data_IF_913618274675
#
_entry.id   IF_913618274675
#
_cell.length_a   1.000
_cell.length_b   1.000
_cell.length_c   1.000
_cell.angle_alpha   90.00
_cell.angle_beta   90.00
_cell.angle_gamma   90.00
#
_symmetry.space_group_name_H-M   'P 1'
#
loop_
_entity.id
_entity.type
_entity.pdbx_description
1 polymer ?
#
# COMPACT_ATOMS: atom_id res chain seq x y z
N UNK A 1 41.99 -3.69 12.92
CA UNK A 1 40.62 -3.99 13.27
C UNK A 1 39.68 -3.19 12.43
N UNK A 2 39.34 -4.36 11.95
CA UNK A 2 38.54 -3.60 10.60
C UNK A 2 37.07 -4.06 11.21
N UNK A 3 36.24 -3.03 11.91
CA UNK A 3 34.62 -3.29 11.66
C UNK A 3 34.17 -3.46 10.51
N UNK A 4 33.56 -4.90 10.91
CA UNK A 4 32.58 -5.40 9.80
C UNK A 4 31.05 -4.59 10.10
N UNK A 5 31.09 -3.65 8.82
CA UNK A 5 29.75 -3.26 9.07
C UNK A 5 28.96 -4.21 8.45
N UNK A 6 28.06 -4.47 9.79
CA UNK A 6 26.94 -5.70 9.74
C UNK A 6 25.74 -4.43 8.32
N UNK A 7 25.74 -5.39 7.57
CA UNK A 7 24.58 -5.00 6.37
C UNK A 7 23.33 -4.95 7.09
N UNK A 8 22.63 -3.73 7.18
CA UNK A 8 21.29 -3.34 8.11
C UNK A 8 20.29 -4.51 7.34
N UNK A 9 19.60 -5.17 8.69
CA UNK A 9 18.49 -6.41 8.56
C UNK A 9 17.81 -6.00 7.28
N UNK A 10 17.83 -6.96 6.20
CA UNK A 10 16.33 -6.64 5.18
C UNK A 10 15.52 -5.83 5.47
N UNK A 11 15.15 -4.85 4.70
CA UNK A 11 14.32 -4.05 4.44
C UNK A 11 12.88 -5.10 4.49
N UNK A 12 11.47 -4.65 4.99
CA UNK A 12 10.24 -5.29 5.31
C UNK A 12 10.12 -5.44 3.85
N UNK A 13 8.87 -6.64 4.02
CA UNK A 13 9.02 -7.36 2.69
C UNK A 13 7.15 -6.61 2.07
N UNK A 14 7.34 -6.11 0.59
CA UNK A 14 6.87 -5.72 0.25
C UNK A 14 4.96 -6.23 0.14
N UNK A 15 3.87 -5.78 0.63
CA UNK A 15 3.18 -6.51 0.55
C UNK A 15 2.72 -7.65 -0.75
N UNK A 16 2.20 -8.52 -0.73
CA UNK A 16 2.03 -9.54 -1.77
C UNK A 16 0.80 -9.41 -2.85
N UNK A 17 1.27 -9.32 -3.63
CA UNK A 17 0.07 -8.84 -5.23
C UNK A 17 -0.33 -10.02 -5.87
N UNK A 18 -1.61 -9.82 -6.67
CA UNK A 18 -2.03 -10.83 -7.63
C UNK A 18 -1.56 -10.39 -8.47
N UNK A 19 -0.34 -11.36 -9.78
CA UNK A 19 -0.33 -11.20 -10.79
C UNK A 19 -1.67 -11.41 -11.66
N UNK A 20 -1.57 -10.65 -12.76
CA UNK A 20 -2.59 -10.78 -13.91
C UNK A 20 -2.19 -12.06 -14.42
N UNK A 21 -3.13 -12.86 -14.70
CA UNK A 21 -3.15 -14.34 -15.61
C UNK A 21 -2.11 -13.87 -17.04
N UNK A 22 -1.89 -14.95 -17.30
CA UNK A 22 -0.74 -14.89 -19.01
C UNK A 22 -2.06 -14.25 -20.01
N UNK A 23 -3.28 -14.66 -20.00
CA UNK A 23 -3.92 -13.66 -21.33
C UNK A 23 -4.38 -12.27 -20.83
N UNK A 24 -4.34 -12.00 -19.47
CA UNK A 24 -4.71 -10.35 -18.93
C UNK A 24 -2.80 -9.56 -19.26
N UNK A 25 -1.96 -10.38 -18.87
CA UNK A 25 -0.65 -9.76 -19.07
C UNK A 25 -0.40 -9.57 -20.52
N UNK A 26 -0.44 -10.34 -21.25
CA UNK A 26 -0.60 -10.69 -22.86
C UNK A 26 -1.27 -9.27 -23.34
N UNK A 27 -2.74 -9.58 -23.07
CA UNK A 27 -3.41 -8.34 -23.63
C UNK A 27 -3.08 -6.88 -22.82
N UNK A 28 -2.82 -6.75 -21.90
CA UNK A 28 -2.57 -5.49 -21.10
C UNK A 28 -1.03 -4.80 -22.01
N UNK A 29 0.14 -6.05 -21.87
CA UNK A 29 1.29 -5.29 -22.76
C UNK A 29 1.10 -4.87 -24.13
N UNK A 30 -0.02 -6.07 -24.62
CA UNK A 30 -0.64 -5.44 -26.54
C UNK A 30 -1.15 -3.81 -26.31
N UNK A 31 -1.72 -3.69 -25.33
CA UNK A 31 -2.86 -2.37 -25.40
C UNK A 31 -1.68 -1.12 -25.14
N UNK A 32 -0.61 -1.58 -25.01
CA UNK A 32 0.25 -0.32 -24.38
C UNK A 32 0.49 0.67 -25.68
N UNK A 33 0.07 1.25 -25.29
CA UNK A 33 0.28 3.13 -26.62
C UNK A 33 1.85 2.75 -26.91
N UNK A 34 3.07 3.04 -26.44
CA UNK A 34 4.20 2.64 -26.63
C UNK A 34 4.38 1.44 -27.78
N UNK A 35 3.63 -0.03 -27.49
CA UNK A 35 4.06 -0.64 -28.22
C UNK A 35 2.86 -0.34 -29.83
N UNK A 36 1.91 0.09 -29.60
CA UNK A 36 1.27 0.45 -30.68
C UNK A 36 1.41 1.16 -31.63
N UNK A 37 2.25 2.21 -31.33
CA UNK A 37 2.53 3.29 -32.13
C UNK A 37 4.15 3.02 -32.82
N UNK A 38 5.19 1.85 -31.75
CA UNK A 38 6.22 1.61 -31.98
C UNK A 38 6.04 0.58 -33.33
N UNK A 39 5.09 -0.53 -33.21
CA UNK A 39 5.61 -1.40 -34.26
C UNK A 39 5.03 -0.66 -35.82
N UNK A 40 4.19 0.31 -35.98
CA UNK A 40 4.72 0.37 -37.53
C UNK A 40 6.10 1.45 -37.50
N UNK A 41 6.32 1.96 -36.84
CA UNK A 41 7.86 2.79 -36.85
C UNK A 41 8.53 1.76 -37.07
N UNK A 42 9.34 1.11 -36.34
CA UNK A 42 10.16 -0.28 -36.66
C UNK A 42 9.90 -0.78 -37.49
N UNK A 43 8.57 -1.19 -38.13
CA UNK A 43 8.16 -1.74 -39.59
C UNK A 43 8.76 -1.38 -41.10
N UNK A 44 8.02 0.22 -40.83
CA UNK A 44 8.89 1.08 -41.98
C UNK A 44 10.58 0.79 -41.80
N UNK A 45 11.01 1.17 -40.72
CA UNK A 45 12.21 1.04 -40.65
C UNK A 45 13.02 -0.29 -41.27
N UNK A 46 12.12 -1.26 -40.41
CA UNK A 46 13.10 -2.75 -41.22
C UNK A 46 12.64 -2.71 -42.45
N UNK A 47 11.55 -2.19 -43.44
CA UNK A 47 11.86 -2.30 -44.77
C UNK A 47 12.18 -1.00 -45.58
N UNK A 48 13.33 -0.57 -44.97
CA UNK A 48 14.09 0.69 -45.61
C UNK A 48 13.03 1.79 -46.28
N UNK A 49 11.62 2.20 -45.74
CA UNK A 49 10.73 2.97 -46.06
C UNK A 49 10.67 4.44 -44.96
N UNK A 50 11.66 4.64 -44.41
CA UNK A 50 11.66 6.19 -43.60
C UNK A 50 11.87 7.00 -44.66
N UNK A 51 10.53 7.96 -44.88
CA UNK A 51 11.07 9.36 -44.93
C UNK A 51 11.68 10.36 -44.12
N UNK A 52 12.59 11.39 -44.50
CA UNK A 52 13.34 12.17 -43.69
C UNK A 52 12.27 12.91 -42.34
N UNK A 53 11.06 13.33 -42.90
CA UNK A 53 9.89 14.55 -42.91
C UNK A 53 9.35 14.19 -41.50
N UNK A 54 9.46 12.71 -40.60
CA UNK A 54 9.28 12.38 -39.38
C UNK A 54 9.48 13.17 -38.22
N UNK A 55 9.64 14.59 -38.25
CA UNK A 55 9.38 15.45 -36.92
C UNK A 55 8.55 14.94 -36.23
N UNK A 56 7.58 14.70 -36.24
CA UNK A 56 5.90 14.36 -35.40
C UNK A 56 6.52 12.88 -34.57
N UNK A 57 7.13 12.16 -35.13
CA UNK A 57 7.64 11.34 -34.48
C UNK A 57 8.96 11.21 -33.53
N UNK A 58 9.59 12.19 -33.12
CA UNK A 58 10.59 12.17 -32.81
C UNK A 58 10.94 11.36 -31.13
N UNK A 59 10.09 11.49 -30.93
CA UNK A 59 9.22 10.87 -29.06
C UNK A 59 9.97 9.25 -29.34
N UNK A 60 9.17 8.79 -30.37
CA UNK A 60 8.94 7.43 -31.28
C UNK A 60 10.52 6.86 -31.35
N UNK A 61 11.01 7.57 -31.81
CA UNK A 61 12.43 8.13 -32.59
C UNK A 61 13.64 7.16 -31.52
N UNK A 62 13.58 8.46 -30.56
CA UNK A 62 14.29 8.44 -29.48
C UNK A 62 14.00 7.26 -28.38
N UNK A 63 12.88 6.84 -28.23
CA UNK A 63 12.15 5.55 -27.50
C UNK A 63 12.59 4.21 -28.07
N UNK A 64 12.60 4.09 -29.19
CA UNK A 64 13.02 3.00 -30.08
C UNK A 64 14.56 2.85 -30.30
N UNK A 65 15.21 3.83 -30.31
CA UNK A 65 16.91 3.98 -30.21
C UNK A 65 17.12 3.78 -28.86
N UNK A 66 16.79 4.76 -27.56
CA UNK A 66 16.77 3.66 -26.17
C UNK A 66 17.08 2.10 -26.26
N UNK A 67 15.62 1.56 -26.35
CA UNK A 67 15.22 0.47 -26.65
C UNK A 67 16.01 -0.68 -27.31
N UNK A 68 17.10 0.29 -28.19
CA UNK A 68 17.75 -0.54 -28.87
C UNK A 68 17.53 -1.24 -30.22
N UNK A 69 15.95 -0.94 -31.03
CA UNK A 69 15.26 -1.64 -31.68
C UNK A 69 15.56 -0.37 -33.08
N UNK A 70 16.09 0.42 -33.47
CA UNK A 70 16.23 1.42 -34.07
C UNK A 70 17.47 1.95 -34.00
N UNK A 71 18.53 2.25 -35.40
CA UNK A 71 19.88 3.15 -35.45
C UNK A 71 20.15 3.70 -35.94
N UNK A 72 20.60 5.25 -36.29
CA UNK A 72 21.27 6.21 -37.09
C UNK A 72 21.83 5.18 -38.16
N UNK A 73 21.81 5.58 -39.39
CA UNK A 73 22.61 5.55 -40.33
C UNK A 73 22.62 6.57 -40.94
N UNK A 74 24.02 6.19 -42.29
CA UNK A 74 24.29 7.40 -43.23
C UNK A 74 22.80 7.80 -44.27
N UNK A 75 21.82 6.90 -44.21
CA UNK A 75 20.96 6.58 -45.02
C UNK A 75 19.60 6.71 -44.53
N UNK A 76 19.60 7.29 -43.00
CA UNK A 76 18.30 7.11 -42.24
C UNK A 76 18.15 6.27 -40.98
N UNK A 77 17.27 6.20 -40.72
CA UNK A 77 17.17 4.68 -39.65
C UNK A 77 16.84 3.70 -40.18
N UNK A 78 17.58 2.84 -39.42
CA UNK A 78 17.45 1.50 -39.53
C UNK A 78 17.16 0.67 -38.60
N UNK A 79 16.48 -0.20 -38.77
CA UNK A 79 15.51 -1.32 -37.88
C UNK A 79 17.64 -1.74 -37.15
N UNK A 80 17.82 -2.22 -36.19
CA UNK A 80 18.22 -3.12 -35.56
C UNK A 80 17.96 -4.95 -35.48
N UNK A 81 18.90 -5.89 -35.04
CA UNK A 81 18.54 -7.16 -35.41
C UNK A 81 17.16 -7.49 -34.42
N UNK A 82 17.20 -6.86 -32.79
CA UNK A 82 16.18 -6.99 -32.36
C UNK A 82 14.81 -6.25 -32.20
N UNK A 83 15.33 -4.50 -33.59
CA UNK A 83 14.00 -4.19 -34.20
C UNK A 83 13.09 -4.99 -34.82
N UNK A 84 13.96 -5.59 -35.82
CA UNK A 84 13.61 -7.08 -36.89
C UNK A 84 12.13 -7.97 -35.81
N UNK A 85 12.85 -8.64 -34.62
CA UNK A 85 12.21 -9.48 -33.78
C UNK A 85 11.29 -8.84 -33.40
N UNK A 86 11.44 -7.80 -32.91
CA UNK A 86 9.93 -6.46 -32.25
C UNK A 86 9.02 -6.25 -33.36
N UNK A 87 9.21 -6.15 -34.73
CA UNK A 87 8.33 -5.99 -35.81
C UNK A 87 7.34 -7.53 -36.03
N UNK A 88 7.81 -8.71 -36.03
CA UNK A 88 7.70 -9.90 -35.73
C UNK A 88 6.71 -10.06 -34.18
N UNK A 89 7.46 -10.28 -33.54
CA UNK A 89 6.24 -10.15 -32.15
C UNK A 89 7.14 -9.47 -31.21
N UNK A 90 5.82 -8.07 -30.55
CA UNK A 90 5.81 -7.22 -30.21
C UNK A 90 6.20 -7.23 -28.67
N UNK A 91 4.90 -8.57 -28.43
CA UNK A 91 4.83 -8.64 -27.25
C UNK A 91 6.14 -9.25 -26.36
N UNK A 92 6.79 -10.01 -27.14
CA UNK A 92 8.08 -10.41 -26.58
C UNK A 92 9.20 -9.45 -26.12
N UNK A 93 9.26 -8.17 -26.85
CA UNK A 93 10.36 -7.27 -26.42
C UNK A 93 9.34 -6.10 -25.66
N UNK A 94 8.15 -6.37 -24.71
CA UNK A 94 7.91 -5.54 -24.45
C UNK A 94 8.77 -5.14 -23.06
N UNK A 95 9.11 -5.35 -22.16
CA UNK A 95 10.24 -5.60 -21.01
C UNK A 95 11.12 -4.75 -21.46
N UNK A 96 11.79 -4.92 -22.92
CA UNK A 96 12.64 -3.66 -22.99
C UNK A 96 12.22 -2.84 -23.46
N UNK A 97 11.31 -2.31 -24.17
CA UNK A 97 10.93 -1.26 -23.94
C UNK A 97 10.46 -0.20 -23.25
N UNK A 98 10.37 -1.17 -22.23
CA UNK A 98 9.50 -0.40 -20.45
C UNK A 98 10.68 0.73 -20.30
N UNK A 99 11.62 -0.78 -20.13
CA UNK A 99 12.68 -0.67 -19.20
C UNK A 99 13.78 0.30 -19.69
N UNK A 100 13.73 1.32 -21.02
CA UNK A 100 13.86 2.60 -21.32
C UNK A 100 13.29 3.98 -20.44
N UNK A 101 12.10 3.19 -19.55
CA UNK A 101 11.66 4.57 -19.04
C UNK A 101 12.21 4.39 -17.40
N UNK A 102 12.62 2.96 -16.83
CA UNK A 102 13.55 2.72 -15.84
C UNK A 102 15.15 3.54 -16.06
N UNK A 103 15.60 2.83 -17.40
CA UNK A 103 17.33 3.81 -17.84
C UNK A 103 17.50 5.11 -17.87
N UNK A 104 16.53 5.54 -18.50
CA UNK A 104 16.21 7.01 -19.01
C UNK A 104 15.83 8.18 -18.19
N UNK A 105 14.15 7.84 -17.96
CA UNK A 105 13.04 8.87 -17.55
C UNK A 105 12.21 8.78 -18.21
N UNK A 106 11.20 9.03 -17.83
CA UNK A 106 9.82 9.37 -18.74
C UNK A 106 9.80 11.01 -18.84
N UNK A 107 10.97 12.01 -17.83
CA UNK A 107 10.61 13.26 -17.94
C UNK A 107 11.72 13.51 -18.91
N UNK A 108 12.68 13.31 -18.64
CA UNK A 108 13.96 13.24 -19.33
C UNK A 108 14.17 12.87 -20.75
N UNK A 109 13.03 11.19 -21.52
CA UNK A 109 12.95 11.35 -22.66
C UNK A 109 11.92 12.57 -23.76
N UNK A 110 10.82 13.13 -22.71
CA UNK A 110 10.35 13.72 -23.01
C UNK A 110 10.94 15.60 -23.50
N UNK A 111 12.32 15.99 -22.34
CA UNK A 111 12.47 17.12 -22.37
C UNK A 111 13.73 16.67 -23.93
N UNK A 112 14.41 15.69 -23.73
CA UNK A 112 15.21 15.28 -24.84
C UNK A 112 14.36 15.48 -26.16
N UNK A 113 13.08 14.91 -26.25
CA UNK A 113 11.86 14.81 -27.77
C UNK A 113 12.15 16.50 -27.93
N UNK A 114 11.77 17.58 -26.78
CA UNK A 114 11.33 19.00 -27.22
C UNK A 114 13.01 19.48 -27.49
N UNK A 115 13.79 19.17 -27.64
CA UNK A 115 15.17 19.70 -27.93
C UNK A 115 15.74 20.27 -26.41
N UNK A 116 15.52 19.81 -26.09
CA UNK A 116 16.15 20.67 -24.10
C UNK A 116 17.16 19.60 -23.19
N UNK A 117 17.67 19.98 -22.23
CA UNK A 117 17.97 18.73 -21.23
C UNK A 117 17.33 19.19 -20.73
N UNK A 118 17.02 18.24 -19.48
CA UNK A 118 15.86 17.90 -18.75
C UNK A 118 16.52 18.79 -17.47
N UNK A 119 15.59 19.05 -16.58
CA UNK A 119 15.81 20.46 -15.17
C UNK A 119 16.23 18.81 -14.33
N UNK A 120 17.21 19.88 -13.73
CA UNK A 120 17.27 18.92 -12.43
C UNK A 120 16.05 17.99 -11.71
N UNK A 121 15.15 18.78 -11.28
CA UNK A 121 13.72 17.96 -11.11
C UNK A 121 13.22 16.94 -11.38
N UNK A 122 13.56 17.22 -12.51
CA UNK A 122 13.02 16.39 -13.81
C UNK A 122 13.63 15.04 -13.09
N UNK A 123 15.06 15.10 -13.66
CA UNK A 123 16.14 13.95 -13.21
C UNK A 123 15.86 12.70 -12.05
N UNK A 124 15.58 13.85 -10.70
CA UNK A 124 15.68 13.55 -9.67
C UNK A 124 13.99 12.71 -9.30
N UNK A 125 13.09 13.30 -10.19
CA UNK A 125 11.54 12.56 -10.31
C UNK A 125 12.31 11.02 -11.04
N UNK A 126 12.88 11.23 -12.32
CA UNK A 126 13.15 10.14 -13.02
C UNK A 126 13.24 9.35 -12.41
N UNK A 127 14.29 9.54 -11.45
CA UNK A 127 15.61 8.43 -10.81
C UNK A 127 14.75 8.08 -9.29
N UNK A 128 13.27 8.16 -9.10
CA UNK A 128 12.69 7.82 -8.14
C UNK A 128 11.72 7.21 -8.95
N UNK A 129 11.65 7.25 -10.09
CA UNK A 129 10.29 6.01 -10.40
C UNK A 129 9.94 4.86 -10.16
N UNK A 130 11.02 4.05 -9.86
CA UNK A 130 10.86 2.90 -9.34
C UNK A 130 9.91 2.87 -7.63
N UNK A 131 10.83 3.44 -7.05
CA UNK A 131 10.02 3.79 -5.25
C UNK A 131 8.58 4.68 -5.78
N UNK A 132 8.03 5.52 -6.85
CA UNK A 132 6.96 5.71 -7.22
C UNK A 132 6.25 5.07 -7.33
N UNK A 133 6.32 4.27 -8.58
CA UNK A 133 5.52 2.81 -8.84
C UNK A 133 5.15 1.42 -7.70
N UNK A 134 6.51 1.68 -6.85
CA UNK A 134 6.52 1.22 -5.22
C UNK A 134 5.31 1.77 -4.26
N UNK A 135 4.77 2.77 -4.14
CA UNK A 135 3.78 3.60 -3.59
C UNK A 135 2.41 2.69 -4.49
N UNK A 136 2.33 2.98 -5.64
CA UNK A 136 1.05 2.54 -6.98
C UNK A 136 0.72 0.51 -6.36
N UNK A 137 2.04 -0.06 -6.22
CA UNK A 137 2.43 -1.60 -6.06
C UNK A 137 1.60 -1.96 -4.72
N UNK A 138 2.42 -1.27 -3.77
CA UNK A 138 2.14 -1.14 -2.26
C UNK A 138 0.38 -0.89 -2.35
N UNK A 139 -0.05 0.30 -2.52
CA UNK A 139 -1.74 0.67 -2.47
C UNK A 139 -2.27 -0.41 -3.19
N UNK A 140 -2.21 -1.29 -4.66
CA UNK A 140 -2.60 -2.40 -5.04
C UNK A 140 -4.22 -1.56 -5.74
N UNK A 141 -4.38 -0.23 -5.66
CA UNK A 141 -5.44 0.12 -5.86
C UNK A 141 -5.26 1.47 -6.68
N UNK A 142 -5.94 2.50 -6.91
CA UNK A 142 -5.63 3.73 -7.22
C UNK A 142 -5.70 4.89 -6.39
N UNK A 143 -4.60 5.53 -6.72
CA UNK A 143 -3.92 6.47 -5.74
C UNK A 143 -3.92 8.13 -5.91
N UNK A 144 -4.84 8.78 -5.68
CA UNK A 144 -4.53 10.29 -6.34
C UNK A 144 -3.42 11.09 -6.54
N UNK A 145 -3.34 11.70 -7.58
CA UNK A 145 -1.79 11.81 -7.92
C UNK A 145 -1.29 12.94 -6.89
N UNK A 146 -2.14 13.91 -6.26
CA UNK A 146 -1.49 14.60 -5.33
C UNK A 146 -0.93 13.97 -4.18
N UNK A 147 -1.19 12.76 -3.86
CA UNK A 147 -0.88 11.93 -2.55
C UNK A 147 0.37 11.56 -3.01
N UNK A 148 1.05 11.15 -4.46
CA UNK A 148 2.24 10.60 -5.03
C UNK A 148 3.05 11.90 -5.12
N UNK A 149 2.31 12.88 -5.37
CA UNK A 149 3.28 14.62 -5.34
C UNK A 149 3.83 14.55 -3.84
N UNK A 150 2.95 14.28 -3.06
CA UNK A 150 3.29 14.68 -1.28
C UNK A 150 4.13 13.75 -1.12
N UNK A 151 4.30 12.96 -1.38
CA UNK A 151 5.07 11.89 -0.70
C UNK A 151 6.41 12.00 -1.70
N UNK A 152 6.60 12.40 -3.19
CA UNK A 152 7.75 12.97 -3.40
C UNK A 152 8.41 14.10 -2.76
N UNK A 153 7.38 14.81 -2.23
CA UNK A 153 8.16 16.08 -1.39
C UNK A 153 8.44 15.82 0.27
N UNK A 154 8.08 14.70 0.45
CA UNK A 154 8.15 14.96 2.05
C UNK A 154 9.39 14.23 2.74
N UNK A 155 9.93 14.96 3.39
CA UNK A 155 11.51 14.73 3.95
C UNK A 155 11.91 13.71 4.64
N UNK A 156 10.82 13.10 5.24
CA UNK A 156 10.56 12.04 6.54
C UNK A 156 10.56 10.79 5.90
N UNK A 157 10.12 10.47 4.57
CA UNK A 157 10.06 9.40 3.97
C UNK A 157 11.33 9.08 3.06
N UNK A 158 12.12 10.10 2.80
CA UNK A 158 12.55 10.72 2.04
C UNK A 158 14.35 9.77 2.20
N UNK A 159 14.41 8.61 2.35
CA UNK A 159 15.70 8.38 1.92
C UNK A 159 16.48 9.05 0.44
N UNK A 160 15.79 10.06 -0.15
CA UNK A 160 16.28 10.68 -0.88
C UNK A 160 17.02 12.02 0.42
N UNK A 161 18.52 11.94 0.25
CA UNK A 161 19.63 12.67 0.41
C UNK A 161 19.77 13.40 -0.75
N UNK A 162 18.64 14.67 -0.91
CA UNK A 162 18.74 15.73 -1.34
C UNK A 162 19.43 16.64 -0.91
N UNK A 163 20.36 17.34 -1.05
CA UNK A 163 21.46 18.26 -0.14
C UNK A 163 20.41 19.52 -0.51
N UNK A 164 20.00 20.09 0.83
CA UNK A 164 18.77 20.40 1.49
C UNK A 164 18.90 22.07 1.39
N UNK A 165 18.82 22.20 -0.07
CA UNK A 165 19.27 23.97 -0.80
C UNK A 165 17.99 23.80 -1.57
N UNK A 166 17.06 22.79 -1.94
CA UNK A 166 15.92 22.79 -2.69
C UNK A 166 14.91 22.69 -1.98
N UNK A 167 14.07 23.68 -1.06
CA UNK A 167 12.67 22.99 -0.44
C UNK A 167 12.14 22.99 -1.51
N UNK A 168 11.35 22.03 -1.74
CA UNK A 168 10.61 21.42 -2.66
C UNK A 168 9.41 21.72 -2.25
N UNK A 169 8.73 22.67 -3.12
CA UNK A 169 7.30 23.07 -3.42
C UNK A 169 6.41 22.16 -3.62
N UNK A 170 5.90 21.46 -3.39
CA UNK A 170 4.55 20.66 -3.92
C UNK A 170 3.80 20.91 -4.92
N UNK A 171 3.62 22.63 -5.07
CA UNK A 171 3.00 23.25 -6.98
C UNK A 171 3.72 22.66 -8.06
N UNK A 172 5.48 22.92 -7.39
CA UNK A 172 6.78 22.61 -8.27
C UNK A 172 6.41 21.11 -8.91
N UNK A 173 6.22 20.35 -8.16
CA UNK A 173 6.77 18.61 -8.36
C UNK A 173 5.73 18.33 -8.71
N UNK A 174 4.26 18.56 -8.42
CA UNK A 174 2.91 18.23 -8.96
C UNK A 174 2.86 18.01 -10.34
N UNK A 175 3.60 19.28 -10.95
CA UNK A 175 3.24 18.96 -12.47
C UNK A 175 4.09 17.68 -13.22
N UNK A 176 5.49 17.95 -12.78
CA UNK A 176 5.87 16.76 -13.23
C UNK A 176 5.75 15.52 -12.96
N UNK A 177 5.10 15.11 -12.19
CA UNK A 177 4.92 14.23 -11.54
C UNK A 177 3.56 13.44 -12.20
N UNK A 178 2.75 14.72 -12.40
CA UNK A 178 1.80 14.21 -13.75
C UNK A 178 2.04 14.03 -15.28
N UNK A 179 3.41 14.79 -15.67
CA UNK A 179 3.99 14.40 -16.73
C UNK A 179 4.73 13.29 -16.77
N UNK A 180 5.12 12.75 -15.40
CA UNK A 180 5.77 11.31 -15.71
C UNK A 180 4.84 9.94 -15.39
N UNK A 181 3.87 10.28 -14.86
CA UNK A 181 2.32 9.51 -15.31
C UNK A 181 1.99 9.35 -16.29
N UNK A 182 1.97 10.60 -17.30
CA UNK A 182 1.58 10.44 -18.43
C UNK A 182 2.60 9.21 -19.25
N UNK A 183 3.98 9.65 -18.92
CA UNK A 183 5.03 8.80 -19.71
C UNK A 183 4.53 7.45 -19.21
N UNK A 184 4.59 6.71 -18.17
CA UNK A 184 4.55 5.59 -17.56
C UNK A 184 2.89 5.41 -18.12
N UNK A 185 2.15 5.88 -18.15
CA UNK A 185 0.63 5.81 -18.62
C UNK A 185 0.96 5.38 -20.58
N UNK A 186 2.18 6.17 -21.37
CA UNK A 186 2.53 5.74 -22.36
C UNK A 186 2.48 4.43 -22.81
N UNK A 187 3.69 4.45 -21.73
CA UNK A 187 4.35 3.00 -21.79
C UNK A 187 3.37 1.58 -21.13
N UNK A 188 2.64 1.81 -21.45
CA UNK A 188 1.46 0.82 -20.70
C UNK A 188 1.68 0.39 -18.83
N UNK A 189 2.11 0.86 -18.41
CA UNK A 189 2.53 0.72 -16.76
C UNK A 189 1.24 1.28 -16.23
N UNK A 190 0.54 2.12 -16.30
CA UNK A 190 -0.07 2.66 -15.12
C UNK A 190 -1.53 3.02 -16.02
N UNK A 191 -2.55 3.39 -15.59
CA UNK A 191 -3.91 4.02 -16.00
C UNK A 191 -4.86 5.24 -15.05
N UNK A 192 -4.46 5.71 -16.05
CA UNK A 192 -5.36 7.20 -15.11
C UNK A 192 -6.98 7.00 -15.48
N UNK A 193 -7.40 7.38 -14.18
CA UNK A 193 -8.68 7.66 -14.26
C UNK A 193 -9.15 8.88 -13.35
N UNK A 194 -9.92 9.44 -14.35
CA UNK A 194 -10.54 11.04 -14.25
C UNK A 194 -9.80 11.72 -14.62
N UNK A 195 -8.61 11.82 -15.18
CA UNK A 195 -7.64 12.83 -15.53
C UNK A 195 -8.53 14.13 -15.63
N UNK A 196 -7.77 15.14 -14.93
CA UNK A 196 -8.15 16.74 -14.97
C UNK A 196 -7.14 17.61 -14.93
N UNK A 197 -6.66 18.64 -16.13
CA UNK A 197 -5.72 19.43 -16.58
C UNK A 197 -6.29 20.62 -15.85
N UNK A 198 -6.14 21.57 -15.08
CA UNK A 198 -6.82 23.20 -15.25
C UNK A 198 -5.71 24.24 -14.98
N UNK A 199 -5.98 24.79 -15.93
CA UNK A 199 -4.97 26.44 -15.64
C UNK A 199 -5.00 27.24 -14.58
N UNK A 200 -4.06 26.98 -13.93
CA UNK A 200 -4.01 27.81 -12.19
C UNK A 200 -3.39 29.06 -12.62
N UNK A 201 -3.89 30.36 -13.17
CA UNK A 201 -3.57 31.74 -12.84
C UNK A 201 -2.57 32.25 -14.42
N UNK A 202 -1.94 33.25 -14.09
CA UNK A 202 -1.12 33.55 -14.93
C UNK A 202 0.05 33.05 -14.87
N UNK A 203 0.41 31.86 -14.04
CA UNK A 203 1.51 31.16 -13.66
C UNK A 203 1.59 29.97 -13.97
N UNK A 204 1.48 29.94 -15.04
CA UNK A 204 1.92 28.42 -15.52
C UNK A 204 1.44 26.78 -14.69
N UNK A 205 1.55 26.93 -13.96
CA UNK A 205 1.24 25.79 -12.87
C UNK A 205 0.09 24.99 -12.91
N UNK A 206 -0.08 23.99 -14.05
CA UNK A 206 -1.37 23.02 -14.17
C UNK A 206 -1.42 22.59 -13.22
N UNK A 207 -2.92 22.41 -12.38
CA UNK A 207 -3.43 21.81 -11.50
C UNK A 207 -3.73 20.13 -12.34
N UNK A 208 -2.92 19.52 -11.63
CA UNK A 208 -3.38 17.82 -12.07
C UNK A 208 -4.25 17.01 -11.11
N UNK A 209 -5.35 16.81 -11.41
CA UNK A 209 -5.95 15.86 -10.91
C UNK A 209 -6.50 14.31 -11.50
N UNK A 210 -7.23 13.68 -10.75
CA UNK A 210 -7.45 12.35 -11.14
C UNK A 210 -6.34 11.46 -10.39
N UNK A 211 -6.63 9.90 -10.29
CA UNK A 211 -5.83 8.91 -9.76
C UNK A 211 -5.51 7.83 -10.68
N UNK A 212 -4.56 7.10 -10.22
CA UNK A 212 -3.22 6.40 -11.20
C UNK A 212 -3.45 5.35 -10.25
N UNK A 213 -3.70 4.06 -11.20
CA UNK A 213 -3.54 2.19 -10.96
C UNK A 213 -2.63 1.84 -11.73
N UNK A 214 -1.55 0.93 -11.09
CA UNK A 214 -1.12 -0.34 -12.30
C UNK A 214 -1.81 -0.47 -12.45
N UNK A 215 -1.09 -1.06 -14.08
CA UNK A 215 -2.30 -1.83 -15.28
C UNK A 215 -1.47 -3.06 -15.23
N UNK A 216 -2.25 -4.51 -15.48
CA UNK A 216 -1.74 -5.85 -15.55
C UNK A 216 0.16 -5.66 -15.96
N UNK A 217 0.71 -5.16 -17.21
CA UNK A 217 1.60 -4.88 -17.38
C UNK A 217 2.71 -4.16 -16.57
N UNK A 218 1.61 -2.78 -15.69
CA UNK A 218 2.63 -2.57 -14.43
C UNK A 218 2.57 -3.05 -13.29
N UNK A 219 1.84 -3.85 -13.30
CA UNK A 219 1.99 -4.91 -11.82
C UNK A 219 3.42 -5.74 -11.96
N UNK A 220 3.12 -6.37 -13.04
CA UNK A 220 4.35 -7.20 -13.29
C UNK A 220 5.35 -6.66 -13.62
N UNK A 221 5.91 -5.64 -14.21
CA UNK A 221 6.82 -5.11 -14.44
C UNK A 221 7.63 -4.00 -13.64
N UNK A 222 6.57 -3.38 -12.60
CA UNK A 222 7.35 -2.56 -11.15
C UNK A 222 7.75 -4.02 -10.05
N UNK A 223 6.64 -5.12 -10.08
CA UNK A 223 7.82 -5.95 -9.44
C UNK A 223 9.16 -6.68 -9.66
N UNK A 224 9.13 -7.14 -10.90
CA UNK A 224 10.36 -7.69 -11.57
C UNK A 224 11.45 -6.34 -11.21
N UNK A 225 11.29 -4.81 -11.24
CA UNK A 225 12.21 -3.85 -10.93
C UNK A 225 12.48 -3.93 -9.81
N UNK A 226 11.09 -4.27 -8.89
CA UNK A 226 11.46 -3.91 -6.90
C UNK A 226 12.68 -5.30 -7.50
N UNK A 227 12.30 -6.38 -7.38
CA UNK A 227 13.43 -7.90 -7.30
C UNK A 227 14.58 -7.53 -7.96
N UNK A 228 14.99 -6.61 -9.03
CA UNK A 228 15.87 -6.24 -9.28
C UNK A 228 17.01 -5.23 -8.60
N UNK A 229 15.68 -4.49 -7.97
CA UNK A 229 16.28 -3.41 -6.79
C UNK A 229 16.72 -3.95 -5.33
N UNK A 230 16.53 -4.95 -5.18
CA UNK A 230 16.36 -5.97 -3.94
C UNK A 230 15.26 -6.04 -2.85
N UNK A 231 14.53 -5.71 -3.31
CA UNK A 231 13.36 -5.39 -2.46
C UNK A 231 12.53 -7.53 -2.58
N UNK A 232 11.96 -7.55 -1.42
CA UNK A 232 11.15 -8.57 -1.67
C UNK A 232 9.54 -8.53 -2.14
N UNK A 233 9.61 -8.93 -3.11
CA UNK A 233 7.89 -8.73 -3.69
C UNK A 233 7.47 -9.88 -3.83
N UNK A 234 6.61 -10.08 -3.03
CA UNK A 234 5.73 -12.09 -2.94
C UNK A 234 4.38 -11.94 -3.75
N UNK A 235 3.84 -12.59 -4.37
CA UNK A 235 2.93 -12.75 -4.78
C UNK A 235 1.91 -13.44 -3.85
N UNK A 236 0.26 -12.96 -4.03
CA UNK A 236 -0.62 -13.28 -3.41
C UNK A 236 -1.29 -14.55 -3.39
N UNK A 237 -0.62 -15.34 -4.61
CA UNK A 237 -0.50 -17.28 -4.40
C UNK A 237 0.45 -17.83 -3.60
N UNK A 238 1.13 -16.99 -2.89
CA UNK A 238 2.64 -17.53 -1.91
C UNK A 238 1.83 -17.57 -0.66
N UNK A 239 0.38 -16.54 -0.32
CA UNK A 239 -0.30 -16.11 1.10
C UNK A 239 -1.44 -17.60 0.79
N UNK A 240 -1.68 -18.05 0.06
CA UNK A 240 -3.31 -18.92 -0.24
C UNK A 240 -2.41 -20.44 0.50
N UNK A 241 -1.06 -20.49 0.39
CA UNK A 241 -0.38 -22.06 1.41
C UNK A 241 0.42 -21.28 2.43
N UNK A 242 0.16 -20.24 3.05
CA UNK A 242 0.95 -19.37 4.05
C UNK A 242 0.13 -20.15 5.35
N UNK A 243 0.71 -19.94 6.35
CA UNK A 243 0.13 -20.22 7.60
C UNK A 243 -1.08 -18.96 8.00
N UNK A 244 -2.14 -18.82 8.70
CA UNK A 244 -2.91 -17.56 9.29
C UNK A 244 -1.55 -16.83 9.89
N UNK A 245 -0.77 -17.20 11.14
CA UNK A 245 0.18 -16.24 11.14
C UNK A 245 1.18 -15.61 10.45
N UNK A 246 1.59 -16.29 9.33
CA UNK A 246 2.56 -15.93 8.15
C UNK A 246 1.25 -14.86 8.03
N UNK A 247 0.20 -15.28 7.62
CA UNK A 247 -0.81 -14.29 6.74
C UNK A 247 -0.81 -12.50 7.60
N UNK A 248 -1.21 -12.95 8.75
CA UNK A 248 -1.38 -11.74 10.00
C UNK A 248 0.18 -10.77 9.72
N UNK A 249 1.33 -11.83 9.73
CA UNK A 249 2.34 -10.59 9.94
C UNK A 249 2.23 -9.95 8.57
N UNK A 250 1.97 -10.64 7.40
CA UNK A 250 1.76 -9.32 6.38
C UNK A 250 0.98 -8.09 6.34
N UNK A 251 0.52 -8.25 7.37
CA UNK A 251 -0.47 -6.82 7.23
C UNK A 251 0.44 -6.01 7.82
N UNK A 252 1.22 -6.21 9.02
CA UNK A 252 2.36 -5.08 9.75
C UNK A 252 3.01 -4.24 8.07
N UNK A 253 3.15 -4.46 7.37
CA UNK A 253 4.02 -4.72 5.85
C UNK A 253 3.73 -3.69 5.15
N UNK A 254 1.91 -3.88 5.06
CA UNK A 254 1.19 -3.95 3.93
C UNK A 254 0.52 -3.13 3.82
N UNK A 255 -0.55 -2.69 2.65
CA UNK A 255 -1.20 -1.64 2.58
C UNK A 255 -2.88 -2.69 2.95
N UNK A 256 -3.76 -2.08 3.71
CA UNK A 256 -5.11 -2.99 3.96
C UNK A 256 -5.75 -3.96 3.12
N UNK A 257 -6.12 -3.01 1.95
CA UNK A 257 -6.53 -3.41 0.86
C UNK A 257 -6.34 -4.65 -0.05
N UNK A 258 -4.42 -4.76 0.09
CA UNK A 258 -3.80 -5.53 0.02
C UNK A 258 -4.34 -7.26 0.14
N UNK A 259 -4.18 -6.89 1.75
CA UNK A 259 -4.43 -7.74 2.86
C UNK A 259 -5.86 -8.72 2.69
N UNK A 260 -6.85 -7.39 2.70
CA UNK A 260 -8.39 -8.23 3.02
C UNK A 260 -8.37 -9.13 1.37
N UNK A 261 -8.49 -8.91 0.69
CA UNK A 261 -8.31 -9.71 -0.92
C UNK A 261 -7.55 -10.87 -0.60
N UNK A 262 -6.50 -10.82 -0.27
CA UNK A 262 -5.64 -12.33 0.25
C UNK A 262 -6.17 -13.02 1.46
N UNK A 263 -6.70 -12.28 2.11
CA UNK A 263 -7.77 -13.11 3.60
C UNK A 263 -8.82 -13.55 2.64
N UNK A 264 -9.78 -13.19 1.78
CA UNK A 264 -10.48 -13.86 1.13
C UNK A 264 -10.14 -15.12 0.68
N UNK A 265 -9.04 -14.86 0.00
CA UNK A 265 -8.62 -15.75 -0.91
C UNK A 265 -7.76 -17.12 -0.08
N UNK A 266 -7.28 -16.75 0.72
CA UNK A 266 -6.69 -17.81 2.26
C UNK A 266 -8.20 -18.92 2.73
N UNK A 267 -8.98 -17.56 2.90
CA UNK A 267 -10.17 -18.73 3.55
C UNK A 267 -10.40 -19.57 2.45
N UNK A 268 -10.79 -18.88 1.57
CA UNK A 268 -11.78 -19.68 -0.12
C UNK A 268 -10.79 -21.00 -0.14
N UNK A 269 -9.46 -20.71 0.27
CA UNK A 269 -8.58 -22.11 -0.79
C UNK A 269 -9.23 -23.18 0.74
N UNK A 270 -9.52 -22.99 1.47
CA UNK A 270 -9.50 -23.98 2.97
C UNK A 270 -11.03 -24.81 3.23
N UNK A 271 -10.77 -25.16 3.59
CA UNK A 271 -12.62 -25.85 4.59
C UNK A 271 -12.64 -24.94 5.92
N UNK A 272 -13.94 -24.30 6.13
CA UNK A 272 -14.25 -23.57 6.91
C UNK A 272 -13.97 -24.09 8.74
N UNK A 273 -13.71 -25.60 8.73
CA UNK A 273 -13.16 -26.31 10.12
C UNK A 273 -11.66 -25.58 10.15
N UNK A 274 -11.15 -26.00 8.72
CA UNK A 274 -9.42 -25.90 8.93
C UNK A 274 -9.11 -24.56 8.84
N UNK A 275 -10.03 -23.66 8.19
CA UNK A 275 -9.39 -21.67 8.57
C UNK A 275 -9.88 -21.51 9.96
N UNK A 276 -10.83 -21.99 10.62
CA UNK A 276 -11.23 -21.85 12.11
C UNK A 276 -10.04 -22.23 13.12
N UNK A 277 -9.43 -23.58 12.87
CA UNK A 277 -8.13 -23.93 13.53
C UNK A 277 -7.16 -23.30 13.13
N UNK A 278 -6.71 -22.95 12.04
CA UNK A 278 -5.40 -21.76 12.18
C UNK A 278 -5.49 -20.66 12.33
N UNK A 279 -6.87 -20.23 12.28
CA UNK A 279 -6.93 -18.61 12.84
C UNK A 279 -6.81 -18.32 14.48
N UNK A 280 -7.56 -19.24 14.82
CA UNK A 280 -7.60 -19.70 16.54
C UNK A 280 -6.59 -20.03 17.37
N UNK A 281 -5.49 -20.80 16.40
CA UNK A 281 -3.94 -21.27 16.85
C UNK A 281 -3.09 -19.42 16.38
N UNK A 282 -3.52 -18.94 15.23
CA UNK A 282 -2.76 -17.65 15.28
C UNK A 282 -3.41 -16.65 16.49
N UNK A 283 -4.23 -16.64 16.82
CA UNK A 283 -4.67 -15.52 18.16
C UNK A 283 -3.99 -16.28 18.79
N UNK A 284 -3.94 -17.40 19.40
CA UNK A 284 -3.11 -17.69 20.84
C UNK A 284 -1.64 -16.93 20.75
N UNK A 285 -1.34 -17.14 19.72
CA UNK A 285 -0.12 -17.02 19.66
C UNK A 285 0.06 -15.80 19.37
N UNK A 286 -0.60 -14.47 19.10
CA UNK A 286 -0.23 -13.54 18.29
C UNK A 286 -0.26 -12.59 19.76
N UNK A 287 0.13 -11.79 20.19
CA UNK A 287 0.69 -10.70 21.31
C UNK A 287 -0.31 -9.29 20.67
N UNK A 288 -0.35 -9.31 19.63
CA UNK A 288 -0.72 -7.85 18.89
C UNK A 288 -2.30 -7.79 18.90
N UNK A 289 -3.05 -6.54 19.59
CA UNK A 289 -4.72 -6.89 19.69
C UNK A 289 -4.83 -6.67 18.59
N UNK A 290 -4.16 -5.34 17.60
CA UNK A 290 -4.80 -5.33 16.49
C UNK A 290 -4.96 -6.24 15.80
N UNK A 291 -3.88 -7.54 15.66
CA UNK A 291 -4.21 -8.20 14.65
C UNK A 291 -5.10 -9.13 14.95
N UNK A 292 -5.68 -9.55 16.74
CA UNK A 292 -6.37 -10.38 16.68
C UNK A 292 -7.69 -9.86 16.67
N UNK A 293 -7.84 -8.61 16.23
CA UNK A 293 -9.07 -8.24 16.05
C UNK A 293 -9.30 -8.76 14.33
N UNK A 294 -7.65 -8.61 13.66
CA UNK A 294 -8.29 -8.66 11.83
C UNK A 294 -8.72 -10.66 12.22
N UNK A 295 -7.84 -11.40 13.22
CA UNK A 295 -7.92 -12.33 12.86
C UNK A 295 -9.21 -12.67 13.20
N UNK A 296 -10.28 -11.95 14.05
CA UNK A 296 -11.59 -12.38 14.67
C UNK A 296 -12.50 -12.10 13.78
N UNK A 297 -12.25 -10.91 12.63
CA UNK A 297 -12.91 -10.42 11.62
C UNK A 297 -12.81 -11.50 10.79
N UNK A 298 -11.57 -12.89 10.44
CA UNK A 298 -11.51 -13.42 9.38
C UNK A 298 -12.45 -14.85 9.67
N UNK A 299 -12.49 -14.99 10.91
CA UNK A 299 -13.13 -15.98 11.86
C UNK A 299 -14.57 -15.76 11.76
N UNK A 300 -15.24 -14.71 11.23
CA UNK A 300 -16.67 -14.04 11.10
C UNK A 300 -16.85 -14.50 10.04
N UNK A 301 -15.71 -14.11 8.68
CA UNK A 301 -15.67 -14.31 7.16
C UNK A 301 -15.57 -15.94 7.04
N UNK A 302 -15.05 -16.94 7.95
CA UNK A 302 -14.55 -18.17 7.62
C UNK A 302 -16.10 -18.79 7.86
N UNK A 303 -16.93 -18.62 8.51
CA UNK A 303 -18.36 -19.16 9.06
C UNK A 303 -18.14 -19.00 10.67
N UNK A 304 -19.52 -18.47 11.37
CA UNK A 304 -19.85 -18.06 12.56
C UNK A 304 -19.91 -18.66 13.32
N UNK A 305 -20.63 -20.09 12.80
CA UNK A 305 -21.00 -21.45 13.81
C UNK A 305 -20.01 -22.12 13.93
N UNK A 306 -19.10 -22.03 12.89
CA UNK A 306 -18.12 -23.07 12.71
C UNK A 306 -17.22 -22.39 14.12
N UNK A 307 -16.94 -21.26 14.11
CA UNK A 307 -16.04 -20.46 14.84
C UNK A 307 -16.40 -20.57 16.50
N UNK A 308 -17.61 -20.04 16.54
CA UNK A 308 -18.14 -20.16 17.81
C UNK A 308 -18.04 -21.20 18.86
N UNK A 309 -17.70 -22.63 18.65
CA UNK A 309 -17.00 -23.40 19.81
C UNK A 309 -15.73 -23.27 20.07
N UNK A 310 -14.60 -22.73 19.30
CA UNK A 310 -13.41 -22.60 19.30
C UNK A 310 -13.07 -21.23 19.86
N UNK A 311 -14.03 -20.11 19.97
CA UNK A 311 -13.89 -18.95 20.28
C UNK A 311 -14.14 -19.25 21.84
N UNK A 312 -15.28 -20.04 22.29
CA UNK A 312 -15.51 -20.12 23.32
C UNK A 312 -14.33 -21.27 24.44
N UNK A 313 -13.35 -21.90 23.58
CA UNK A 313 -12.32 -22.37 24.47
C UNK A 313 -11.06 -21.29 24.87
N UNK A 314 -11.03 -20.18 23.94
CA UNK A 314 -10.33 -19.52 23.98
C UNK A 314 -10.95 -18.56 25.05
N UNK A 315 -11.67 -18.33 25.01
CA UNK A 315 -12.53 -17.56 26.43
C UNK A 315 -11.92 -18.06 27.72
N UNK A 316 -11.98 -19.52 27.92
CA UNK A 316 -11.32 -20.00 28.86
C UNK A 316 -9.84 -20.14 29.28
N UNK A 317 -9.43 -19.25 28.64
CA UNK A 317 -7.93 -19.36 28.35
C UNK A 317 -7.22 -17.67 28.75
N UNK A 318 -6.54 -16.83 29.76
CA UNK A 318 -5.92 -16.03 30.62
C UNK A 318 -5.68 -15.22 29.60
N UNK A 319 -4.79 -15.33 28.66
CA UNK A 319 -4.31 -14.00 27.32
C UNK A 319 -5.29 -14.29 25.76
N UNK A 320 -6.30 -14.64 25.99
CA UNK A 320 -7.57 -14.45 24.61
C UNK A 320 -8.66 -14.33 25.41
N UNK A 321 -9.02 -14.69 26.77
CA UNK A 321 -10.19 -14.31 26.86
C UNK A 321 -10.93 -13.22 26.55
N UNK A 322 -10.55 -11.82 26.79
CA UNK A 322 -11.11 -10.35 26.88
C UNK A 322 -11.04 -10.65 25.33
N UNK A 323 -10.45 -10.77 24.22
CA UNK A 323 -10.83 -10.85 22.91
C UNK A 323 -11.84 -12.07 22.64
N UNK A 324 -11.97 -13.09 23.15
CA UNK A 324 -13.11 -14.08 22.65
C UNK A 324 -14.30 -13.54 23.25
N UNK A 325 -14.56 -13.24 24.46
CA UNK A 325 -15.63 -12.81 25.28
C UNK A 325 -16.07 -11.24 24.21
N UNK A 326 -15.62 -10.35 23.99
CA UNK A 326 -15.57 -9.42 22.99
C UNK A 326 -16.34 -10.15 21.33
N UNK A 327 -15.61 -10.56 21.12
CA UNK A 327 -16.05 -11.07 19.94
C UNK A 327 -17.36 -12.16 20.16
N UNK A 328 -17.79 -12.74 21.17
CA UNK A 328 -18.91 -13.79 21.46
C UNK A 328 -20.11 -12.73 21.40
N UNK A 329 -20.03 -11.41 21.74
CA UNK A 329 -21.08 -10.13 22.35
C UNK A 329 -21.19 -9.54 20.95
N UNK A 330 -20.39 -9.47 20.09
CA UNK A 330 -20.21 -8.40 18.92
C UNK A 330 -20.98 -9.88 17.59
N UNK A 331 -20.93 -10.87 18.35
CA UNK A 331 -21.65 -11.86 16.78
C UNK A 331 -23.12 -12.36 17.57
N UNK A 332 -23.78 -11.43 18.70
CA UNK A 332 -24.90 -12.21 19.54
C UNK A 332 -24.89 -13.37 20.03
N UNK A 333 -23.54 -14.01 20.53
CA UNK A 333 -23.39 -15.57 21.06
C UNK A 333 -23.42 -15.08 22.84
N UNK A 334 -23.10 -13.83 22.75
CA UNK A 334 -23.55 -13.62 24.45
C UNK A 334 -24.26 -12.72 24.75
N UNK A 335 -24.65 -12.12 26.11
CA UNK A 335 -24.97 -11.02 26.75
C UNK A 335 -23.67 -9.60 27.10
N UNK A 336 -23.76 -8.83 26.26
CA UNK A 336 -22.75 -7.68 26.89
C UNK A 336 -22.44 -7.73 28.07
N UNK A 337 -23.51 -7.54 29.11
CA UNK A 337 -23.32 -7.24 30.60
C UNK A 337 -22.71 -8.27 31.13
N UNK A 338 -22.14 -9.11 30.42
CA UNK A 338 -20.78 -10.21 31.25
C UNK A 338 -19.79 -9.79 30.71
N UNK A 339 -19.45 -8.54 30.64
CA UNK A 339 -18.22 -8.12 29.91
C UNK A 339 -17.52 -6.92 31.21
N UNK A 340 -18.68 -6.34 31.71
CA UNK A 340 -18.36 -5.65 32.90
C UNK A 340 -18.72 -6.42 34.29
N UNK A 341 -17.56 -6.46 35.52
CA UNK A 341 -17.66 -6.65 36.28
C UNK A 341 -16.68 -5.71 37.64
N UNK A 342 -17.53 -4.92 38.64
CA UNK A 342 -16.77 -3.97 39.64
C UNK A 342 -15.96 -5.02 40.31
N UNK A 343 -15.34 -6.58 40.38
CA UNK A 343 -14.50 -7.56 41.03
C UNK A 343 -13.48 -7.58 40.27
N UNK A 344 -13.83 -7.19 38.40
CA UNK A 344 -12.51 -8.13 37.76
C UNK A 344 -12.29 -6.71 36.94
N UNK A 345 -11.61 -5.58 37.62
CA UNK A 345 -10.86 -4.34 36.77
C UNK A 345 -10.34 -4.93 35.45
N UNK A 346 -9.41 -5.65 35.93
CA UNK A 346 -7.97 -6.75 34.73
C UNK A 346 -8.93 -6.58 33.47
N UNK A 347 -9.71 -7.41 33.44
CA UNK A 347 -10.35 -8.25 32.40
C UNK A 347 -11.33 -6.93 32.08
N UNK A 348 -11.83 -6.03 32.30
CA UNK A 348 -12.77 -5.09 31.93
C UNK A 348 -11.95 -4.20 30.95
N UNK A 349 -10.98 -3.83 31.57
CA UNK A 349 -9.34 -3.05 30.71
C UNK A 349 -9.12 -3.83 29.33
N UNK A 350 -8.45 -5.48 29.93
CA UNK A 350 -8.62 -5.79 28.52
C UNK A 350 -9.39 -5.84 27.63
N UNK A 351 -10.76 -5.74 27.95
CA UNK A 351 -11.84 -5.60 26.78
C UNK A 351 -11.84 -4.28 26.05
N UNK A 352 -12.15 -3.14 27.00
CA UNK A 352 -11.75 -2.32 26.51
C UNK A 352 -10.80 -1.90 25.43
N UNK A 353 -9.40 -2.73 25.88
CA UNK A 353 -8.27 -2.34 24.60
C UNK A 353 -8.66 -2.65 23.46
N UNK A 354 -8.97 -4.38 23.98
CA UNK A 354 -9.54 -5.17 22.36
C UNK A 354 -10.55 -4.35 21.54
N UNK A 355 -11.45 -3.42 21.74
CA UNK A 355 -12.44 -2.89 21.42
C UNK A 355 -12.10 -1.82 20.71
N UNK A 356 -11.33 -0.76 21.55
CA UNK A 356 -10.37 0.49 21.06
C UNK A 356 -9.88 0.30 20.49
N UNK A 357 -8.79 -0.90 19.73
CA UNK A 357 -7.82 -1.40 18.54
C UNK A 357 -9.04 -1.58 17.27
N UNK A 358 -9.68 -2.39 17.45
CA UNK A 358 -10.66 -3.10 16.55
C UNK A 358 -11.73 -2.49 16.25
N UNK A 359 -12.52 -1.57 16.76
CA UNK A 359 -13.68 -0.93 16.45
C UNK A 359 -13.72 0.08 17.49
N UNK A 360 -12.85 1.16 17.38
CA UNK A 360 -13.05 2.27 18.43
C UNK A 360 -14.38 3.07 18.62
N UNK A 361 -15.27 3.78 17.54
CA UNK A 361 -16.30 4.58 17.26
C UNK A 361 -17.67 4.09 18.38
N UNK A 362 -18.15 3.00 17.96
CA UNK A 362 -19.30 2.51 18.49
C UNK A 362 -19.09 1.48 19.94
N UNK A 363 -18.31 0.14 19.96
CA UNK A 363 -18.20 -1.15 20.71
C UNK A 363 -17.32 -0.71 22.01
N UNK A 364 -16.30 0.23 21.75
CA UNK A 364 -15.51 0.66 23.16
C UNK A 364 -16.79 1.56 24.00
N UNK A 365 -17.03 2.32 23.58
CA UNK A 365 -18.51 3.61 24.16
C UNK A 365 -19.49 2.65 24.63
N UNK A 366 -20.15 1.89 24.04
CA UNK A 366 -21.10 1.32 24.81
C UNK A 366 -20.93 -0.02 25.46
N UNK A 367 -19.60 -0.28 25.49
CA UNK A 367 -18.65 -1.01 26.49
C UNK A 367 -18.74 -0.50 27.88
N UNK A 368 -17.92 0.57 27.57
CA UNK A 368 -17.62 1.81 28.53
C UNK A 368 -18.99 2.10 29.65
N UNK A 369 -20.42 2.30 28.61
CA UNK A 369 -21.79 2.62 29.12
C UNK A 369 -22.34 1.51 29.95
N UNK A 370 -21.56 0.07 30.19
CA UNK A 370 -22.21 -0.71 31.53
C UNK A 370 -21.67 -0.47 32.47
N UNK A 371 -20.67 0.42 32.80
CA UNK A 371 -20.35 0.90 34.21
C UNK A 371 -21.11 1.77 34.52
N UNK A 372 -22.35 2.31 33.81
CA UNK A 372 -23.80 3.22 33.94
C UNK A 372 -23.23 4.37 34.00
N UNK A 373 -24.36 5.43 34.46
CA UNK A 373 -23.89 6.28 34.24
C UNK A 373 -22.84 7.44 34.41
N UNK A 374 -22.83 8.69 34.02
CA UNK A 374 -21.42 9.15 34.12
C UNK A 374 -20.43 9.38 34.98
N UNK A 375 -21.14 9.55 36.14
CA UNK A 375 -20.73 9.73 37.32
C UNK A 375 -19.92 8.02 37.83
N UNK A 376 -20.73 7.19 37.63
CA UNK A 376 -20.25 6.29 37.70
C UNK A 376 -18.71 5.51 36.42
N UNK A 377 -18.81 6.06 35.19
CA UNK A 377 -17.90 5.98 34.79
C UNK A 377 -16.49 7.04 34.57
N UNK A 378 -16.64 8.24 35.69
CA UNK A 378 -15.63 8.98 36.15
C UNK A 378 -15.23 7.92 37.39
N UNK A 379 -15.50 7.61 38.54
CA UNK A 379 -15.11 6.82 39.37
C UNK A 379 -14.51 5.64 38.51
N UNK A 380 -15.03 4.89 37.57
CA UNK A 380 -14.35 3.78 36.78
C UNK A 380 -13.05 4.37 36.05
N UNK A 381 -12.72 5.72 35.57
CA UNK A 381 -11.87 6.44 35.42
C UNK A 381 -10.96 6.45 36.30
N UNK A 382 -11.45 6.84 37.23
CA UNK A 382 -10.25 7.03 38.56
C UNK A 382 -9.99 5.74 39.03
N UNK A 383 -10.57 4.43 38.95
CA UNK A 383 -9.92 3.37 39.18
C UNK A 383 -8.98 2.42 38.48
N UNK A 384 -9.36 2.94 36.82
CA UNK A 384 -8.55 2.65 36.14
C UNK A 384 -7.07 3.32 35.91
N UNK A 385 -7.27 5.18 36.72
CA UNK A 385 -6.15 5.25 37.06
C UNK A 385 -4.82 5.02 37.95
N UNK A 386 -5.34 4.05 38.73
CA UNK A 386 -4.99 3.60 39.85
C UNK A 386 -4.38 2.25 39.95
N UNK A 387 -4.88 1.70 39.18
CA UNK A 387 -4.81 -0.13 38.40
C UNK A 387 -3.22 0.45 37.59
N UNK A 388 -2.74 -0.96 37.70
CA UNK A 388 -0.80 -0.62 36.81
C UNK A 388 -1.15 -1.42 35.84
N UNK A 389 -2.02 -1.72 34.91
CA UNK A 389 -1.59 -2.53 33.66
C UNK A 389 -0.61 -1.47 32.60
N UNK A 390 -0.54 -2.30 31.99
CA UNK A 390 0.24 -1.68 30.24
C UNK A 390 -0.99 -0.89 29.70
N UNK A 391 -1.90 -1.57 29.78
CA UNK A 391 -3.33 -1.00 28.89
C UNK A 391 -3.94 -0.04 29.29
N UNK A 392 -3.64 0.60 30.44
CA UNK A 392 -4.67 1.59 31.05
C UNK A 392 -4.34 2.97 30.66
N UNK A 393 -3.11 3.19 30.03
CA UNK A 393 -2.86 4.79 29.52
C UNK A 393 -4.02 4.86 28.10
N UNK A 394 -3.70 3.66 27.50
CA UNK A 394 -4.68 3.27 25.86
C UNK A 394 -5.97 3.80 26.31
N UNK A 395 -6.65 2.67 27.22
CA UNK A 395 -8.10 3.07 27.61
C UNK A 395 -8.02 4.17 28.40
N UNK A 396 -7.33 5.27 29.13
CA UNK A 396 -7.48 6.90 29.41
C UNK A 396 -7.66 7.64 28.23
N UNK A 397 -7.10 7.17 26.98
CA UNK A 397 -6.18 7.63 25.61
C UNK A 397 -7.82 7.62 25.18
N UNK A 398 -7.96 6.90 24.60
CA UNK A 398 -9.64 6.19 24.18
C UNK A 398 -10.57 7.01 24.98
N UNK A 399 -11.24 7.07 25.82
CA UNK A 399 -11.65 7.42 27.07
C UNK A 399 -12.00 9.37 26.60
N UNK A 400 -10.47 9.80 26.66
CA UNK A 400 -10.18 11.27 26.45
C UNK A 400 -10.73 11.57 25.06
N UNK A 401 -10.57 10.81 24.16
CA UNK A 401 -10.96 11.68 22.71
C UNK A 401 -12.32 11.15 22.34
N UNK A 402 -12.61 9.75 22.73
CA UNK A 402 -13.87 9.48 22.26
C UNK A 402 -14.96 9.82 22.60
N UNK A 403 -15.14 9.81 23.95
CA UNK A 403 -16.07 9.55 24.82
C UNK A 403 -16.92 11.35 24.87
N UNK A 404 -18.51 11.40 24.50
CA UNK A 404 -18.97 12.02 24.35
C UNK A 404 -19.41 13.54 25.29
N UNK A 405 -19.20 12.89 26.32
CA UNK A 405 -19.74 13.41 27.68
C UNK A 405 -18.12 14.28 28.04
N UNK A 406 -18.11 15.55 28.01
CA UNK A 406 -16.79 16.62 28.22
C UNK A 406 -16.56 15.69 29.87
N UNK A 407 -17.47 16.09 30.43
CA UNK A 407 -17.20 15.72 31.92
C UNK A 407 -16.25 14.65 32.16
N UNK A 408 -16.81 13.45 31.48
CA UNK A 408 -16.02 12.46 31.47
C UNK A 408 -14.38 12.22 30.91
N UNK A 409 -14.22 12.72 29.16
CA UNK A 409 -13.52 13.42 29.05
C UNK A 409 -12.34 13.81 29.67
N UNK A 410 -12.84 14.61 30.19
CA UNK A 410 -11.85 15.86 31.07
C UNK A 410 -11.43 15.14 31.99
N UNK A 411 -12.09 13.72 33.16
CA UNK A 411 -11.47 13.18 33.53
C UNK A 411 -10.39 12.38 33.39
N UNK A 412 -10.71 11.64 32.28
CA UNK A 412 -10.10 10.64 31.72
C UNK A 412 -8.74 10.97 31.30
N UNK A 413 -8.61 13.32 30.82
CA UNK A 413 -7.52 13.30 30.32
C UNK A 413 -6.53 13.73 31.59
N UNK A 414 -7.48 13.81 32.53
CA UNK A 414 -6.62 14.28 34.06
C UNK A 414 -5.91 12.87 34.34
N UNK A 415 -6.76 11.83 34.49
CA UNK A 415 -5.89 10.32 34.83
C UNK A 415 -4.60 10.22 34.56
N UNK A 416 -4.84 10.51 32.88
CA UNK A 416 -3.85 10.20 31.98
C UNK A 416 -2.63 10.92 31.90
N UNK A 417 -2.76 12.09 32.02
CA UNK A 417 -1.52 13.38 32.63
C UNK A 417 -0.99 13.00 33.53
N UNK A 418 -1.94 12.61 34.78
CA UNK A 418 -1.43 12.25 36.10
C UNK A 418 -0.18 11.00 36.04
N UNK A 419 -0.99 10.05 35.21
CA UNK A 419 -0.22 8.32 35.15
C UNK A 419 1.31 8.93 34.04
N UNK A 420 1.50 9.44 32.92
CA UNK A 420 2.24 9.95 32.49
C UNK A 420 3.41 10.89 33.50
N UNK A 421 3.07 11.71 34.16
CA UNK A 421 3.89 12.40 35.13
C UNK A 421 4.72 11.67 36.50
N UNK A 422 3.79 9.99 36.80
CA UNK A 422 4.62 9.35 37.35
C UNK A 422 5.87 8.09 37.02
N UNK A 423 5.10 7.73 35.63
CA UNK A 423 5.95 7.14 34.37
C UNK A 423 7.42 7.53 34.06
#
# INVERSE_FOLDING_TARGET
MTADYEKPTSEPPLPPVVLPSAAELTRSRANAAVIRELVPLVARAARRQFDRSAETEAHLILWASEAGLLRRSRVGLKATPKGKLFAADPISAFDDVVDVVRDTGALTLRALTMGRRPHEVERLIDQNTVALLAVLYTAGGAVPVQELARLATDPADAEITVDSALEWDFHHVLPHIGSMMDGLAFAGLVEWRERRTTPQGSNLAARVDGTVALTGAGIDTTRRWLIEAGYDAPIAETMIGASATQLLASLEHGARVAFERDARSWIAARSEEQAVEELVEAIRVCEDPGLRAVAGAMLAEAGLEVAEPAVRELATEPGTRAFAATWLVEHDFEDARGLYSEENLDFFVEVLTVQLVGNPDDSFLDTLALAGNHAQQIALVGRISAHDSRDDLLVLGGVAELHPSRAVAKAALRALTQRRARA
#
